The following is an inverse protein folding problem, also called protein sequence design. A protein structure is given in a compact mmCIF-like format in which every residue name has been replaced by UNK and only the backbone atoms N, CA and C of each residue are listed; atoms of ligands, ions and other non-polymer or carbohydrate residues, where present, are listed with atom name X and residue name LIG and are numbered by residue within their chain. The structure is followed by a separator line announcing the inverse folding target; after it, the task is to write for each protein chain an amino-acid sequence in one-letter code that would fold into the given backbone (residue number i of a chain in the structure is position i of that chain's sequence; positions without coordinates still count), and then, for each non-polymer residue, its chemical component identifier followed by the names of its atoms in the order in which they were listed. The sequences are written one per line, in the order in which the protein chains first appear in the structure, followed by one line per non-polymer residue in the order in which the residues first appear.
data_IF_331869053272
#
_entry.id   IF_331869053272
#
_cell.length_a   1.000
_cell.length_b   1.000
_cell.length_c   1.000
_cell.angle_alpha   90.00
_cell.angle_beta   90.00
_cell.angle_gamma   90.00
#
_symmetry.space_group_name_H-M   'P 1'
#
loop_
_entity.id
_entity.type
_entity.pdbx_description
1 polymer ?
#
# COMPACT_ATOMS: atom_id res chain seq x y z
N UNK A 1 -79.80 12.83 -24.82
CA UNK A 1 -79.04 13.41 -23.93
C UNK A 1 -78.12 12.70 -23.70
N UNK A 2 -76.64 12.57 -24.01
CA UNK A 2 -75.48 11.18 -23.36
C UNK A 2 -74.48 12.01 -22.89
N UNK A 3 -74.35 12.29 -21.73
CA UNK A 3 -72.89 13.01 -20.80
C UNK A 3 -72.14 11.80 -21.11
N UNK A 4 -70.72 12.26 -21.77
CA UNK A 4 -69.32 12.18 -21.79
C UNK A 4 -68.91 12.16 -20.45
N UNK A 5 -68.53 11.03 -20.10
CA UNK A 5 -68.04 10.75 -18.94
C UNK A 5 -66.29 11.08 -19.04
N UNK A 6 -65.93 12.13 -19.32
CA UNK A 6 -64.57 12.30 -19.85
C UNK A 6 -63.48 11.88 -18.40
N UNK A 7 -62.81 10.60 -18.41
CA UNK A 7 -61.94 9.81 -17.61
C UNK A 7 -60.15 10.80 -17.75
N UNK A 8 -60.28 11.49 -16.84
CA UNK A 8 -59.00 11.93 -16.50
C UNK A 8 -58.27 11.32 -15.52
N UNK A 9 -57.16 9.75 -15.98
CA UNK A 9 -56.31 9.06 -15.37
C UNK A 9 -55.25 8.56 -16.29
N UNK A 10 -54.73 9.73 -17.01
CA UNK A 10 -53.27 9.44 -16.89
C UNK A 10 -52.00 9.81 -16.55
N UNK A 11 -51.65 11.02 -15.68
CA UNK A 11 -50.64 11.29 -15.46
C UNK A 11 -50.36 10.58 -13.88
N UNK A 12 -51.03 10.71 -13.21
CA UNK A 12 -50.59 9.54 -11.77
C UNK A 12 -50.13 8.74 -12.25
N UNK A 13 -50.41 7.64 -13.23
CA UNK A 13 -49.92 6.39 -13.50
C UNK A 13 -48.64 6.26 -14.05
N UNK A 14 -48.79 7.35 -15.03
CA UNK A 14 -47.16 7.80 -15.57
C UNK A 14 -45.99 7.64 -14.30
N UNK A 15 -46.71 8.63 -13.62
CA UNK A 15 -45.51 9.33 -12.31
C UNK A 15 -45.30 8.21 -11.84
N UNK A 16 -46.17 7.08 -11.39
CA UNK A 16 -45.83 5.75 -10.57
C UNK A 16 -44.58 4.74 -11.39
N UNK A 17 -44.78 4.85 -12.63
CA UNK A 17 -43.77 3.96 -13.63
C UNK A 17 -42.82 4.82 -13.65
N UNK A 18 -42.39 6.16 -13.63
CA UNK A 18 -41.61 6.54 -13.66
C UNK A 18 -40.88 7.01 -12.45
N UNK A 19 -41.06 7.18 -10.99
CA UNK A 19 -40.43 7.05 -10.01
C UNK A 19 -39.53 6.11 -9.58
N UNK A 20 -39.66 4.99 -9.74
CA UNK A 20 -38.44 3.41 -10.14
C UNK A 20 -37.36 4.16 -10.98
N UNK A 21 -37.33 4.49 -12.37
CA UNK A 21 -36.63 5.00 -12.79
C UNK A 21 -35.84 6.10 -12.57
N UNK A 22 -36.30 6.92 -12.37
CA UNK A 22 -35.91 8.37 -11.25
C UNK A 22 -35.17 7.58 -9.81
N UNK A 23 -35.39 6.71 -9.30
CA UNK A 23 -34.28 6.36 -8.19
C UNK A 23 -33.30 5.56 -8.62
N UNK A 24 -33.48 4.80 -9.63
CA UNK A 24 -32.51 3.75 -10.04
C UNK A 24 -31.35 4.74 -10.96
N UNK A 25 -32.10 6.15 -11.84
CA UNK A 25 -30.97 6.83 -12.01
C UNK A 25 -30.13 7.98 -10.66
N UNK A 26 -30.87 8.22 -10.39
CA UNK A 26 -29.78 9.01 -9.10
C UNK A 26 -29.35 8.48 -8.29
N UNK A 27 -29.64 7.18 -7.85
CA UNK A 27 -28.88 6.27 -7.21
C UNK A 27 -27.56 5.15 -8.11
N UNK A 28 -27.78 5.55 -8.99
CA UNK A 28 -26.63 5.19 -10.47
C UNK A 28 -25.73 6.44 -10.70
N UNK A 29 -26.10 7.55 -10.37
CA UNK A 29 -25.14 9.04 -10.44
C UNK A 29 -25.00 9.24 -9.34
N UNK A 30 -25.15 8.65 -7.28
CA UNK A 30 -24.81 8.89 -6.85
C UNK A 30 -23.24 7.86 -6.57
N UNK A 31 -23.73 6.64 -7.34
CA UNK A 31 -22.58 5.38 -6.97
C UNK A 31 -21.73 6.00 -7.74
N UNK A 32 -22.10 6.42 -9.09
CA UNK A 32 -20.39 7.14 -10.37
C UNK A 32 -20.07 8.44 -9.15
N UNK A 33 -20.63 9.10 -8.78
CA UNK A 33 -20.17 10.07 -8.00
C UNK A 33 -19.08 9.61 -7.18
N UNK A 34 -19.62 8.49 -6.10
CA UNK A 34 -18.87 7.97 -5.18
C UNK A 34 -17.58 6.94 -5.48
N UNK A 35 -17.86 6.70 -6.78
CA UNK A 35 -16.77 5.73 -7.06
C UNK A 35 -15.21 6.88 -7.46
N UNK A 36 -15.84 7.47 -8.13
CA UNK A 36 -14.62 8.72 -9.08
C UNK A 36 -14.34 9.44 -7.74
N UNK A 37 -14.33 9.55 -6.20
CA UNK A 37 -14.60 10.51 -5.15
C UNK A 37 -13.95 9.67 -4.16
N UNK A 38 -13.59 8.57 -4.49
CA UNK A 38 -12.63 7.74 -3.15
C UNK A 38 -11.40 7.25 -3.19
N UNK A 39 -10.14 7.65 -3.20
CA UNK A 39 -8.79 7.44 -2.95
C UNK A 39 -8.98 5.92 -1.85
N UNK A 40 -8.84 4.73 -2.63
CA UNK A 40 -8.49 3.66 -1.91
C UNK A 40 -7.22 3.47 -1.48
N UNK A 41 -6.15 4.86 -1.55
CA UNK A 41 -5.42 4.13 -0.99
C UNK A 41 -5.18 5.14 0.77
N UNK A 42 -6.18 5.66 0.95
CA UNK A 42 -6.44 6.67 2.11
C UNK A 42 -7.32 5.48 3.22
N UNK A 43 -7.44 4.51 2.72
CA UNK A 43 -8.21 3.47 4.27
C UNK A 43 -7.14 3.62 5.42
N UNK A 44 -7.54 4.29 6.23
CA UNK A 44 -6.18 4.42 7.68
C UNK A 44 -6.74 2.56 7.88
N UNK A 45 -4.83 2.07 8.00
CA UNK A 45 -4.49 0.62 8.10
C UNK A 45 -5.23 0.63 9.98
N UNK A 46 -5.85 -0.62 9.87
CA UNK A 46 -5.81 -0.74 11.78
C UNK A 46 -4.63 -0.81 12.56
N UNK A 47 -3.80 -1.03 12.26
CA UNK A 47 -1.97 -1.06 12.66
C UNK A 47 -1.38 -0.01 12.61
N UNK A 48 -1.91 1.06 12.24
CA UNK A 48 -1.72 2.27 12.92
C UNK A 48 -1.55 2.39 14.16
N UNK A 49 -0.45 2.93 14.80
CA UNK A 49 -0.11 3.33 15.86
C UNK A 49 -0.17 2.19 16.91
N UNK A 50 0.21 0.96 16.71
CA UNK A 50 0.60 -0.49 16.74
C UNK A 50 1.56 -0.25 16.86
N UNK A 51 2.11 -1.37 17.55
CA UNK A 51 3.66 -2.05 17.52
C UNK A 51 3.67 -2.83 16.25
N UNK A 52 4.71 -2.81 15.40
CA UNK A 52 5.16 -3.18 14.17
C UNK A 52 4.99 -4.87 14.71
N UNK A 53 4.23 -5.94 13.06
CA UNK A 53 4.07 -7.17 13.56
C UNK A 53 5.21 -8.13 14.18
N UNK A 54 5.49 -8.81 14.89
CA UNK A 54 6.62 -10.12 15.39
C UNK A 54 6.98 -10.97 13.94
N UNK A 55 7.84 -9.97 13.46
CA UNK A 55 8.55 -10.48 12.04
C UNK A 55 9.92 -11.09 11.95
N UNK A 56 9.55 -12.67 11.96
CA UNK A 56 11.42 -13.28 11.64
C UNK A 56 11.50 -13.99 10.32
N UNK A 57 12.15 -13.75 9.35
CA UNK A 57 12.16 -13.85 8.10
C UNK A 57 13.90 -13.93 7.75
N UNK A 58 13.85 -15.10 7.37
CA UNK A 58 14.96 -15.44 6.74
C UNK A 58 15.17 -14.58 5.92
N UNK A 59 16.58 -14.54 5.62
CA UNK A 59 17.22 -13.59 4.05
C UNK A 59 16.76 -14.12 2.74
N UNK A 60 16.88 -13.36 1.88
CA UNK A 60 16.97 -14.20 0.22
C UNK A 60 18.03 -14.39 -0.16
N UNK A 61 17.75 -16.43 0.10
CA UNK A 61 18.82 -17.32 -0.89
C UNK A 61 19.77 -16.66 -1.62
N UNK A 62 21.59 -16.64 -1.14
CA UNK A 62 21.88 -16.13 -2.42
C UNK A 62 21.90 -14.69 -2.55
N UNK A 63 21.29 -13.73 -1.74
CA UNK A 63 21.57 -12.39 -1.69
C UNK A 63 22.61 -11.87 -1.03
N UNK A 64 23.07 -11.19 -1.67
CA UNK A 64 25.20 -10.33 -1.15
C UNK A 64 24.16 -8.73 -1.15
N UNK A 65 24.98 -8.41 -0.19
CA UNK A 65 25.51 -7.08 0.22
C UNK A 65 26.32 -6.08 -1.07
N UNK A 66 26.85 -5.10 -1.21
CA UNK A 66 27.21 -4.46 -2.20
C UNK A 66 29.24 -4.96 -2.35
N UNK A 67 29.57 -5.30 -1.01
CA UNK A 67 30.87 -5.86 -0.33
C UNK A 67 30.90 -7.43 -0.32
N UNK A 68 29.73 -7.84 -1.24
CA UNK A 68 29.55 -9.48 -1.14
C UNK A 68 29.43 -10.18 -0.21
N UNK A 69 29.02 -9.28 1.04
CA UNK A 69 28.65 -10.27 2.60
C UNK A 69 27.09 -10.96 2.11
N UNK A 70 26.84 -11.87 2.73
CA UNK A 70 25.07 -11.99 2.77
C UNK A 70 24.31 -11.13 3.27
N UNK A 71 23.54 -10.93 2.28
CA UNK A 71 22.07 -9.77 2.95
C UNK A 71 21.23 -10.80 3.87
N UNK A 72 21.35 -9.56 5.32
CA UNK A 72 20.89 -10.23 6.40
C UNK A 72 19.37 -9.74 5.95
N UNK A 73 18.78 -11.13 6.69
CA UNK A 73 17.20 -11.66 7.33
C UNK A 73 16.39 -9.89 7.87
N UNK A 74 15.20 -10.09 8.03
CA UNK A 74 14.57 -9.11 8.85
C UNK A 74 14.13 -10.04 10.74
N UNK A 75 14.67 -9.08 11.74
CA UNK A 75 14.30 -9.58 12.78
C UNK A 75 13.21 -8.56 13.66
N UNK A 76 12.34 -9.25 14.56
CA UNK A 76 11.36 -7.89 15.11
C UNK A 76 11.94 -7.02 15.60
N UNK A 77 13.17 -7.28 16.39
CA UNK A 77 14.54 -6.56 16.95
C UNK A 77 14.70 -5.07 16.44
N UNK A 78 14.80 -5.77 14.74
CA UNK A 78 15.20 -4.47 13.79
C UNK A 78 14.69 -3.33 13.40
N UNK A 79 13.00 -3.22 14.43
CA UNK A 79 12.21 -1.72 13.99
C UNK A 79 12.30 -1.25 15.26
N UNK A 80 13.22 -1.45 15.99
CA UNK A 80 13.45 -0.29 17.25
C UNK A 80 14.67 0.36 16.65
N UNK A 81 14.47 1.37 17.34
CA UNK A 81 16.10 2.42 17.97
C UNK A 81 16.01 3.27 16.82
N UNK A 82 16.07 2.99 15.52
CA UNK A 82 16.08 4.08 14.12
C UNK A 82 14.48 4.06 13.58
N UNK A 83 14.26 4.68 12.80
CA UNK A 83 12.94 5.09 11.76
C UNK A 83 13.49 4.33 10.62
N UNK A 84 12.51 3.16 10.48
CA UNK A 84 12.61 2.16 9.32
C UNK A 84 11.52 2.17 8.42
N UNK A 85 11.92 2.24 7.48
CA UNK A 85 10.48 2.41 5.95
C UNK A 85 10.82 0.57 5.73
N UNK A 86 9.41 -0.24 5.87
CA UNK A 86 9.14 -1.74 5.73
C UNK A 86 8.32 -1.44 4.53
N UNK A 87 9.65 -1.61 2.96
CA UNK A 87 8.35 -1.86 1.93
C UNK A 87 8.28 -3.65 0.75
N UNK A 88 7.17 -3.92 1.20
CA UNK A 88 6.46 -4.89 0.72
C UNK A 88 6.22 -5.17 -0.93
N UNK A 89 7.76 -5.90 -1.50
CA UNK A 89 7.34 -6.29 -2.83
C UNK A 89 7.67 -7.43 -3.29
N UNK A 90 7.66 -7.71 -4.84
CA UNK A 90 7.97 -9.14 -5.45
C UNK A 90 8.79 -8.62 -6.91
N UNK A 91 9.51 -9.54 -7.17
CA UNK A 91 10.05 -9.14 -8.62
C UNK A 91 8.88 -9.39 -9.80
N UNK A 92 7.88 -10.03 -9.59
CA UNK A 92 6.59 -10.45 -10.69
C UNK A 92 5.89 -9.01 -10.57
N UNK A 93 5.83 -8.54 -9.35
CA UNK A 93 4.73 -7.01 -9.47
C UNK A 93 5.80 -5.89 -10.21
N UNK A 94 4.84 -5.31 -11.28
CA UNK A 94 5.04 -4.54 -12.39
C UNK A 94 5.23 -2.81 -11.42
N UNK A 95 3.94 -2.49 -10.85
CA UNK A 95 4.40 -1.27 -10.02
C UNK A 95 5.73 -1.13 -9.11
N UNK A 96 6.15 -2.16 -8.44
CA UNK A 96 7.15 -2.32 -7.73
C UNK A 96 8.96 -2.06 -8.80
N UNK A 97 8.44 -2.39 -9.90
CA UNK A 97 9.52 -1.90 -11.03
C UNK A 97 9.55 -0.58 -11.19
N UNK A 98 8.83 0.06 -11.43
CA UNK A 98 8.38 1.67 -11.29
C UNK A 98 8.61 2.54 -9.69
N UNK A 99 8.68 1.82 -9.03
CA UNK A 99 8.77 2.56 -7.74
C UNK A 99 10.71 2.05 -7.48
N UNK A 100 11.62 1.21 -8.08
CA UNK A 100 12.97 0.71 -7.64
C UNK A 100 13.80 2.16 -7.51
N UNK A 101 13.62 2.64 -8.97
CA UNK A 101 14.44 3.62 -8.77
C UNK A 101 14.61 4.93 -7.95
N UNK A 102 13.21 5.43 -7.16
CA UNK A 102 12.69 6.29 -6.02
C UNK A 102 13.24 5.68 -4.85
N UNK A 103 12.77 3.70 -4.59
CA UNK A 103 13.42 3.37 -3.36
C UNK A 103 15.48 4.08 -3.10
N UNK A 104 15.92 3.78 -4.45
CA UNK A 104 17.33 4.05 -4.47
C UNK A 104 18.04 5.06 -4.11
N UNK A 105 17.14 6.08 -4.73
CA UNK A 105 17.34 7.68 -4.43
C UNK A 105 16.52 7.85 -2.80
N UNK A 106 15.46 7.31 -2.11
CA UNK A 106 15.55 7.84 -0.54
C UNK A 106 16.38 7.26 0.31
N UNK A 107 16.78 5.47 -0.41
CA UNK A 107 18.41 4.88 0.60
C UNK A 107 19.20 5.92 0.54
N UNK A 108 19.55 6.93 -0.47
CA UNK A 108 20.99 8.05 -0.12
C UNK A 108 20.47 8.92 1.33
N UNK A 109 19.80 9.27 1.68
CA UNK A 109 19.28 9.56 2.98
C UNK A 109 19.53 8.65 4.47
N UNK A 110 20.21 8.76 5.03
CA UNK A 110 21.05 7.74 6.51
C UNK A 110 20.56 8.02 7.77
N UNK A 111 19.20 8.59 7.89
CA UNK A 111 18.14 9.57 8.81
C UNK A 111 17.43 8.65 8.95
N UNK A 112 17.00 7.64 8.35
CA UNK A 112 16.64 5.87 7.93
C UNK A 112 16.93 5.02 7.35
N UNK A 113 16.39 3.68 7.53
CA UNK A 113 16.85 2.99 6.94
C UNK A 113 15.28 2.20 6.37
N UNK A 114 16.10 1.43 4.99
CA UNK A 114 14.81 0.70 4.20
C UNK A 114 14.97 -0.94 4.61
N UNK A 115 14.54 -1.48 4.68
CA UNK A 115 14.06 -2.86 4.81
C UNK A 115 12.89 -3.61 3.60
N UNK A 116 13.22 -4.99 3.28
CA UNK A 116 12.16 -5.14 2.35
C UNK A 116 11.85 -6.62 2.63
N UNK A 117 9.98 -6.55 2.60
CA UNK A 117 10.02 -7.94 2.58
C UNK A 117 9.94 -8.30 1.34
N UNK A 118 10.41 -9.35 0.75
CA UNK A 118 9.94 -10.24 -0.30
C UNK A 118 9.26 -11.36 -0.29
N UNK A 119 7.21 -10.85 -1.06
CA UNK A 119 6.30 -11.90 -0.64
C UNK A 119 6.12 -12.42 -1.86
N UNK A 120 6.25 -14.11 -1.64
CA UNK A 120 5.77 -14.93 -2.31
C UNK A 120 6.76 -14.89 -4.06
N UNK A 121 8.10 -14.70 -3.35
CA UNK A 121 8.68 -14.56 -4.66
C UNK A 121 9.81 -15.86 -4.93
N UNK A 122 10.56 -16.05 -6.03
CA UNK A 122 11.57 -17.03 -6.57
C UNK A 122 12.58 -16.10 -6.10
N UNK A 123 13.45 -17.22 -5.51
CA UNK A 123 15.04 -16.14 -4.70
C UNK A 123 15.78 -15.79 -6.26
N UNK A 124 15.86 -16.33 -7.32
CA UNK A 124 16.65 -16.00 -8.66
C UNK A 124 16.07 -15.09 -9.07
N UNK A 125 14.63 -14.99 -8.57
CA UNK A 125 13.75 -13.69 -9.40
C UNK A 125 14.39 -12.28 -8.66
N UNK A 126 13.81 -12.70 -7.51
CA UNK A 126 14.17 -11.69 -6.36
C UNK A 126 15.94 -10.87 -6.46
N UNK A 127 16.69 -11.94 -6.57
CA UNK A 127 18.13 -11.35 -6.95
C UNK A 127 18.20 -10.60 -8.82
N UNK A 128 17.73 -11.72 -9.32
CA UNK A 128 17.61 -11.04 -10.48
C UNK A 128 17.03 -9.32 -10.92
N UNK A 129 16.11 -9.08 -9.68
CA UNK A 129 15.11 -8.02 -10.00
C UNK A 129 16.34 -6.98 -8.73
N UNK A 130 16.57 -7.24 -7.75
CA UNK A 130 17.63 -6.21 -7.22
C UNK A 130 18.96 -5.81 -8.06
N UNK A 131 19.34 -7.17 -8.86
CA UNK A 131 20.73 -6.60 -9.47
C UNK A 131 20.32 -5.90 -10.92
N UNK A 132 19.22 -5.67 -11.54
CA UNK A 132 18.78 -4.37 -12.53
C UNK A 132 18.72 -3.53 -11.96
N UNK A 133 17.74 -3.23 -10.71
CA UNK A 133 17.57 -1.83 -10.22
C UNK A 133 18.27 -1.35 -9.41
N UNK A 134 19.02 -2.37 -8.71
CA UNK A 134 19.78 -1.71 -7.54
C UNK A 134 18.82 -2.48 -6.14
N UNK A 135 19.71 -2.63 -5.16
CA UNK A 135 19.43 -2.97 -3.50
C UNK A 135 19.32 -1.61 -3.28
N UNK A 136 18.38 -1.20 -2.54
CA UNK A 136 18.29 0.55 -1.63
C UNK A 136 17.90 -0.68 -0.06
N UNK A 137 17.60 -1.44 0.21
CA UNK A 137 17.66 -2.61 1.77
C UNK A 137 18.71 -2.69 2.11
N UNK A 138 19.11 -2.60 3.50
CA UNK A 138 19.82 -3.11 4.91
C UNK A 138 20.08 -4.29 4.89
N UNK A 139 18.55 -4.75 5.38
CA UNK A 139 17.87 -6.50 5.11
C UNK A 139 16.65 -6.81 4.24
N UNK A 140 16.83 -8.05 3.79
CA UNK A 140 15.78 -8.45 2.99
C UNK A 140 15.55 -9.71 3.51
N UNK A 141 14.00 -9.81 3.88
CA UNK A 141 13.72 -11.00 4.75
C UNK A 141 12.70 -12.02 3.59
N UNK A 142 12.29 -13.04 3.44
CA UNK A 142 11.86 -14.07 2.08
C UNK A 142 10.63 -14.18 3.10
N UNK A 143 9.00 -13.61 2.52
CA UNK A 143 8.37 -14.26 3.48
C UNK A 143 7.67 -15.19 2.22
N UNK A 144 8.36 -16.39 1.90
CA UNK A 144 8.20 -17.07 0.91
C UNK A 144 6.56 -17.67 1.31
N UNK A 145 5.72 -17.52 2.04
CA UNK A 145 4.38 -17.86 2.28
C UNK A 145 2.91 -17.03 2.05
N UNK A 146 3.89 -16.07 2.28
CA UNK A 146 2.90 -14.71 2.55
C UNK A 146 2.23 -14.24 3.95
N UNK A 147 2.76 -14.97 4.96
CA UNK A 147 2.29 -15.16 6.21
C UNK A 147 2.54 -13.75 6.65
N UNK A 148 4.23 -13.12 7.18
CA UNK A 148 4.16 -11.84 7.11
C UNK A 148 3.62 -11.03 6.18
N UNK A 149 3.16 -11.00 5.07
CA UNK A 149 2.61 -10.25 4.40
C UNK A 149 0.94 -9.90 5.02
N UNK A 150 0.45 -11.12 5.49
CA UNK A 150 -1.03 -11.04 6.34
C UNK A 150 -1.22 -10.07 7.32
N UNK A 151 0.24 -10.87 8.37
CA UNK A 151 0.26 -10.07 9.55
C UNK A 151 0.74 -8.56 9.84
N UNK A 152 1.16 -8.23 8.65
CA UNK A 152 1.26 -6.50 8.17
C UNK A 152 0.20 -6.21 7.66
N UNK A 153 -1.21 -6.67 7.29
CA UNK A 153 -2.29 -6.52 6.72
C UNK A 153 -2.02 -5.47 5.34
N UNK A 154 -0.92 -6.48 4.57
CA UNK A 154 -0.80 -5.87 3.64
C UNK A 154 -2.11 -6.51 2.02
N UNK A 155 -2.49 -5.70 1.67
CA UNK A 155 -3.54 -5.90 0.47
C UNK A 155 -2.98 -6.48 -0.80
N UNK A 156 -1.63 -5.70 -1.18
CA UNK A 156 -1.12 -6.13 -2.42
C UNK A 156 0.23 -5.73 -2.01
N UNK A 157 1.00 -5.79 -3.17
CA UNK A 157 2.08 -5.21 -3.51
C UNK A 157 2.55 -3.86 -4.84
N UNK A 158 3.21 -3.15 -4.30
CA UNK A 158 3.64 -2.94 -3.45
C UNK A 158 2.99 -2.13 -2.30
N UNK A 159 3.51 -2.26 -0.85
CA UNK A 159 3.01 -1.11 0.28
C UNK A 159 4.27 -1.09 0.93
N UNK A 160 4.43 0.20 1.56
CA UNK A 160 5.24 0.57 2.32
C UNK A 160 4.79 1.41 3.65
N UNK A 161 5.69 0.77 4.71
CA UNK A 161 4.90 1.48 6.33
C UNK A 161 6.17 2.06 6.37
N UNK A 162 6.05 3.72 7.22
CA UNK A 162 7.03 4.01 7.93
C UNK A 162 6.92 3.81 9.52
N UNK A 163 8.19 2.92 10.43
CA UNK A 163 7.89 2.61 11.28
C UNK A 163 8.48 3.86 12.10
N UNK A 164 8.46 4.10 13.40
CA UNK A 164 8.70 4.82 14.73
C UNK A 164 9.93 4.37 15.20
N UNK A 165 10.75 4.94 16.29
CA UNK A 165 12.04 4.60 16.72
C UNK A 165 11.43 3.86 18.04
N UNK A 166 10.26 3.85 18.12
CA UNK A 166 8.91 3.31 18.71
C UNK A 166 8.83 1.89 18.79
N UNK A 167 9.60 1.61 17.30
CA UNK A 167 8.76 0.21 16.88
C UNK A 167 7.78 0.22 16.44
N UNK A 168 6.87 1.70 16.50
CA UNK A 168 5.13 1.38 16.07
C UNK A 168 4.98 1.92 14.28
N UNK A 169 3.94 1.37 13.82
CA UNK A 169 3.53 1.56 12.48
C UNK A 169 2.96 3.28 12.55
N UNK A 170 3.68 4.20 11.93
CA UNK A 170 3.34 5.46 12.11
C UNK A 170 2.59 5.72 10.92
N UNK A 171 3.01 5.22 9.97
CA UNK A 171 2.28 5.52 8.50
C UNK A 171 2.09 4.33 7.70
N UNK A 172 1.28 4.09 6.53
CA UNK A 172 1.15 3.07 5.54
C UNK A 172 0.58 3.84 4.16
N UNK A 173 1.42 3.40 3.28
CA UNK A 173 1.33 3.37 2.05
C UNK A 173 1.25 2.23 1.01
N UNK A 174 -0.65 2.45 0.32
CA UNK A 174 -0.48 1.88 -0.27
C UNK A 174 -0.52 1.67 -1.60
N UNK A 175 0.03 1.03 -2.44
CA UNK A 175 0.53 0.79 -4.00
C UNK A 175 1.86 1.66 -4.51
N UNK A 176 2.60 2.10 -4.99
CA UNK A 176 3.39 2.29 -5.59
C UNK A 176 4.11 3.94 -5.41
N UNK A 177 5.31 3.95 -4.49
CA UNK A 177 5.88 4.87 -4.25
C UNK A 177 6.29 5.99 -5.90
N UNK A 178 5.58 6.83 -5.45
CA UNK A 178 5.57 7.68 -6.78
C UNK A 178 6.32 9.11 -6.73
N UNK A 179 6.98 10.00 -7.32
CA UNK A 179 7.39 11.05 -7.36
C UNK A 179 6.42 12.35 -6.07
N UNK A 180 5.23 12.41 -6.48
CA UNK A 180 4.17 13.16 -5.88
C UNK A 180 3.87 12.87 -4.20
N UNK A 181 3.39 11.44 -3.98
CA UNK A 181 3.12 10.66 -2.85
C UNK A 181 4.85 10.68 -1.97
N UNK A 182 5.97 10.60 -2.31
CA UNK A 182 6.77 11.15 -1.61
C UNK A 182 6.87 12.37 -0.75
N UNK A 183 6.64 13.55 -1.88
CA UNK A 183 6.96 15.17 -1.17
C UNK A 183 5.30 15.48 -0.15
N UNK A 184 4.23 14.67 -0.51
CA UNK A 184 3.05 14.99 -0.24
C UNK A 184 2.88 14.24 1.00
N UNK A 185 3.14 12.73 1.35
CA UNK A 185 2.94 11.71 1.88
C UNK A 185 3.83 11.26 2.74
N UNK A 186 4.91 10.72 2.07
CA UNK A 186 6.12 10.19 2.60
C UNK A 186 6.52 10.78 3.51
N UNK A 187 7.69 11.64 3.12
CA UNK A 187 8.27 12.95 3.43
C UNK A 187 7.77 13.50 4.85
N UNK A 188 7.17 13.79 4.67
CA UNK A 188 5.99 14.39 6.12
C UNK A 188 5.88 13.29 6.86
N UNK A 189 5.63 11.95 6.88
CA UNK A 189 5.12 11.26 7.80
C UNK A 189 6.34 10.70 8.12
N UNK A 190 7.66 10.47 7.86
CA UNK A 190 8.69 10.39 8.37
C UNK A 190 9.57 11.15 8.96
N UNK A 191 9.15 12.71 8.33
CA UNK A 191 10.20 13.74 9.10
C UNK A 191 8.92 13.59 10.58
N UNK A 192 7.63 13.13 10.73
CA UNK A 192 6.96 13.16 12.38
C UNK A 192 8.05 12.03 12.85
N UNK A 193 8.02 11.21 12.25
CA UNK A 193 8.90 9.74 13.28
C UNK A 193 10.42 10.12 13.89
N UNK A 194 10.90 11.15 13.11
CA UNK A 194 12.35 11.26 13.77
C UNK A 194 12.35 12.46 14.00
N UNK A 195 11.11 13.27 14.22
CA UNK A 195 10.70 13.89 16.03
C UNK A 195 10.15 13.72 17.02
N UNK A 196 9.93 12.11 16.86
CA UNK A 196 9.38 11.53 17.96
C UNK A 196 9.91 11.17 18.57
N UNK A 197 10.20 10.90 20.31
CA UNK A 197 11.05 10.35 20.53
C UNK A 197 11.22 8.94 21.48
#
# INVERSE_FOLDING_TARGET
MNSVVTETRPARRRLLVLLPLAVFLALAALFLFRLGSGDPSRIPSALIGRPAPDTNLAAVHGLNMRDGTPMPGIAAADFKGAVTLVNVWASWCVPCHDEAPLLMKMADDKRYRIVGINQKDNPDNARRFLGRYGNPYVSVGADTNGRASIDWGVYGVPETFVIGKDGRIAYKLVGPITPDNIETTLKPAIAKALAAN
#
